data_IF_698271844655
#
_entry.id   IF_698271844655
#
_cell.length_a   1.000
_cell.length_b   1.000
_cell.length_c   1.000
_cell.angle_alpha   90.00
_cell.angle_beta   90.00
_cell.angle_gamma   90.00
#
_symmetry.space_group_name_H-M   'P 1'
#
loop_
_entity.id
_entity.type
_entity.pdbx_description
1 polymer ?
#
# COMPACT_ATOMS: atom_id res chain seq x y z
N UNK A 1 12.00 14.26 50.77
CA UNK A 1 12.45 12.99 49.70
C UNK A 1 11.51 12.71 48.98
N UNK A 2 11.53 13.32 48.07
CA UNK A 2 10.74 12.82 46.85
C UNK A 2 10.27 11.46 46.41
N UNK A 3 8.72 10.63 46.00
CA UNK A 3 8.94 9.62 45.17
C UNK A 3 7.80 10.13 44.51
N UNK A 4 7.85 10.84 43.20
CA UNK A 4 7.47 10.43 41.86
C UNK A 4 7.62 9.17 41.45
N UNK A 5 6.05 9.47 41.33
CA UNK A 5 5.68 7.91 40.18
C UNK A 5 5.55 7.65 38.45
N UNK A 6 6.00 6.68 38.24
CA UNK A 6 6.42 6.62 37.09
C UNK A 6 5.88 7.73 35.41
N UNK A 7 5.72 8.60 35.13
CA UNK A 7 5.12 8.90 34.16
C UNK A 7 4.89 8.28 32.25
N UNK A 8 4.69 7.15 32.64
CA UNK A 8 4.30 6.38 31.55
C UNK A 8 3.21 6.47 31.23
N UNK A 9 2.70 7.44 30.92
CA UNK A 9 1.49 7.76 30.33
C UNK A 9 1.99 7.66 28.78
N UNK A 10 2.53 6.61 27.97
CA UNK A 10 1.74 6.49 26.29
C UNK A 10 2.10 7.43 25.47
N UNK A 11 2.90 8.22 25.09
CA UNK A 11 3.53 8.82 23.85
C UNK A 11 3.30 7.70 23.07
N UNK A 12 2.03 7.50 22.19
CA UNK A 12 1.80 6.70 21.10
C UNK A 12 3.01 7.17 20.31
N UNK A 13 3.49 6.51 19.47
CA UNK A 13 4.62 6.96 18.33
C UNK A 13 3.79 7.71 17.82
N UNK A 14 4.53 8.40 16.82
CA UNK A 14 3.71 9.20 15.94
C UNK A 14 3.34 8.21 14.68
N UNK A 15 3.91 7.27 14.57
CA UNK A 15 3.43 5.82 13.81
C UNK A 15 1.74 5.45 14.21
N UNK A 16 2.01 4.87 15.67
CA UNK A 16 0.70 4.36 15.81
C UNK A 16 -0.14 5.29 15.56
N UNK A 17 -0.09 6.57 15.69
CA UNK A 17 -1.21 7.55 15.51
C UNK A 17 -1.49 7.26 14.02
N UNK A 18 -0.75 7.50 13.42
CA UNK A 18 -0.71 7.55 11.93
C UNK A 18 -1.93 6.37 11.19
N UNK A 19 -1.38 5.03 11.68
CA UNK A 19 -2.12 3.71 11.78
C UNK A 19 -3.15 3.66 12.32
N UNK A 20 -3.60 4.47 13.06
CA UNK A 20 -4.95 4.26 13.68
C UNK A 20 -5.56 5.16 13.12
N UNK A 21 -5.62 5.92 11.91
CA UNK A 21 -6.50 6.77 11.06
C UNK A 21 -6.49 5.89 9.63
N UNK A 22 -5.78 4.96 9.44
CA UNK A 22 -6.27 3.70 8.40
C UNK A 22 -6.98 2.87 8.60
N UNK A 23 -7.76 3.05 7.45
CA UNK A 23 -9.16 1.95 7.36
C UNK A 23 -8.36 0.64 7.52
N UNK A 24 -7.58 -0.14 8.03
CA UNK A 24 -7.27 -1.54 8.33
C UNK A 24 -5.65 -1.19 9.31
N UNK A 25 -5.98 -0.69 10.68
CA UNK A 25 -4.76 -0.27 11.69
C UNK A 25 -4.09 -1.27 11.76
N UNK A 26 -4.67 -2.31 12.06
CA UNK A 26 -3.62 -3.55 12.27
C UNK A 26 -3.08 -4.32 11.74
N UNK A 27 -3.22 -4.10 10.67
CA UNK A 27 -2.31 -4.47 9.00
C UNK A 27 -1.19 -3.31 9.19
N UNK A 28 -1.34 -2.19 8.93
CA UNK A 28 -0.57 -1.32 9.10
C UNK A 28 0.43 -1.56 10.30
N UNK A 29 0.08 -1.52 11.30
CA UNK A 29 0.75 -2.09 12.87
C UNK A 29 1.61 -2.89 12.31
N UNK A 30 1.51 -4.22 11.82
CA UNK A 30 1.76 -5.44 11.81
C UNK A 30 3.24 -5.49 10.96
N UNK A 31 2.62 -4.43 9.71
CA UNK A 31 3.72 -4.46 8.29
C UNK A 31 4.71 -3.30 8.70
N UNK A 32 4.31 -2.32 9.72
CA UNK A 32 5.41 -1.53 9.99
C UNK A 32 6.50 -1.40 10.91
N UNK A 33 6.02 -2.60 11.99
CA UNK A 33 6.60 -2.71 13.10
C UNK A 33 7.80 -3.09 13.19
N UNK A 34 8.67 -3.73 12.21
CA UNK A 34 9.70 -3.88 11.44
C UNK A 34 10.91 -2.77 11.35
N UNK A 35 10.03 -1.51 10.70
CA UNK A 35 10.51 -0.40 10.44
C UNK A 35 10.85 1.05 11.69
N UNK A 36 10.15 0.14 12.48
CA UNK A 36 10.28 1.57 13.75
C UNK A 36 11.46 2.28 13.92
N UNK A 37 12.30 1.41 13.92
CA UNK A 37 13.64 2.39 14.21
C UNK A 37 14.00 2.95 12.64
N UNK A 38 14.06 2.96 11.82
CA UNK A 38 14.30 3.57 10.59
C UNK A 38 13.26 5.02 10.42
N UNK A 39 11.68 4.49 10.60
CA UNK A 39 10.71 5.48 11.18
C UNK A 39 10.59 6.62 11.62
N UNK A 40 10.81 6.05 13.14
CA UNK A 40 10.60 6.63 13.99
C UNK A 40 9.46 7.59 14.61
N UNK A 41 9.90 8.87 14.48
CA UNK A 41 8.93 9.93 14.26
C UNK A 41 8.46 10.80 13.10
N UNK A 42 9.31 10.58 11.77
CA UNK A 42 8.58 11.14 10.66
C UNK A 42 7.97 10.43 10.18
N UNK A 43 6.67 10.97 9.64
CA UNK A 43 5.57 10.68 8.68
C UNK A 43 5.50 10.58 7.22
N UNK A 44 6.69 11.55 6.67
CA UNK A 44 7.35 10.97 5.47
C UNK A 44 8.03 9.89 5.06
N UNK A 45 9.19 9.34 6.28
CA UNK A 45 9.84 8.26 6.08
C UNK A 45 8.68 6.98 6.19
N UNK A 46 7.87 7.11 6.89
CA UNK A 46 6.58 6.45 7.42
C UNK A 46 5.62 5.90 6.01
N UNK A 47 5.26 7.41 5.68
CA UNK A 47 4.64 7.30 4.03
C UNK A 47 5.25 6.42 2.76
N UNK A 48 7.18 6.85 3.23
CA UNK A 48 8.21 6.30 1.66
C UNK A 48 8.08 4.23 2.58
N UNK A 49 8.23 4.58 3.53
CA UNK A 49 8.27 2.81 3.83
C UNK A 49 7.10 2.03 3.40
N UNK A 50 5.55 2.48 3.74
CA UNK A 50 4.62 2.08 3.49
C UNK A 50 4.48 1.79 2.33
N UNK A 51 4.80 1.92 1.09
CA UNK A 51 5.11 2.59 0.13
C UNK A 51 5.89 1.61 -0.64
N UNK A 52 6.78 1.43 -0.36
CA UNK A 52 8.04 -0.04 -0.70
C UNK A 52 7.20 -1.00 0.04
N UNK A 53 6.44 -1.07 1.19
CA UNK A 53 5.71 -2.59 1.60
C UNK A 53 4.91 -2.63 0.52
N UNK A 54 3.96 -1.74 -0.03
CA UNK A 54 2.95 -1.93 -0.94
C UNK A 54 3.33 -2.49 -2.05
N UNK A 55 4.75 -1.96 -2.71
CA UNK A 55 5.40 -2.03 -3.84
C UNK A 55 5.68 -3.18 -3.79
N UNK A 56 6.44 -4.08 -2.98
CA UNK A 56 6.79 -5.08 -2.91
C UNK A 56 5.70 -6.63 -2.92
N UNK A 57 4.34 -5.87 -2.54
CA UNK A 57 2.92 -6.99 -2.15
C UNK A 57 2.44 -6.77 -3.76
N UNK A 58 2.28 -5.91 -4.40
CA UNK A 58 2.28 -5.67 -5.64
C UNK A 58 3.03 -6.83 -6.35
N UNK A 59 4.37 -6.45 -6.72
CA UNK A 59 4.96 -7.63 -7.26
C UNK A 59 5.39 -8.78 -7.07
N UNK A 60 4.87 -8.99 -5.54
CA UNK A 60 4.59 -10.95 -5.12
C UNK A 60 3.25 -10.81 -5.84
N UNK A 61 2.27 -9.96 -5.96
CA UNK A 61 0.81 -10.87 -6.32
C UNK A 61 1.17 -10.71 -8.06
N UNK A 62 1.67 -9.85 -8.79
CA UNK A 62 1.75 -9.79 -10.44
C UNK A 62 2.54 -11.13 -11.11
N UNK A 63 3.38 -11.73 -9.94
CA UNK A 63 4.69 -13.14 -10.14
C UNK A 63 3.39 -14.05 -9.88
N UNK A 64 2.61 -13.76 -8.94
CA UNK A 64 2.26 -14.89 -8.51
C UNK A 64 0.65 -15.27 -10.08
N UNK A 65 0.02 -14.09 -10.70
CA UNK A 65 -0.90 -14.27 -11.49
C UNK A 65 -0.36 -15.14 -12.59
N UNK A 66 1.12 -14.50 -12.79
CA UNK A 66 1.69 -14.45 -14.21
C UNK A 66 1.59 -15.96 -13.92
N UNK A 67 2.27 -16.97 -12.52
CA UNK A 67 2.40 -18.01 -12.71
C UNK A 67 1.20 -18.75 -13.15
N UNK A 68 0.78 -18.39 -12.55
CA UNK A 68 -1.06 -19.22 -12.36
C UNK A 68 -1.38 -19.63 -13.63
N UNK A 69 -1.26 -18.27 -14.40
CA UNK A 69 -1.40 -18.02 -15.59
C UNK A 69 -0.76 -19.48 -16.86
N UNK A 70 0.29 -19.86 -16.54
CA UNK A 70 1.10 -20.91 -17.47
C UNK A 70 0.15 -22.25 -16.65
N UNK A 71 -0.19 -22.56 -16.04
CA UNK A 71 -1.55 -24.40 -15.63
C UNK A 71 -2.69 -23.63 -16.16
N UNK A 72 -3.23 -22.27 -16.90
CA UNK A 72 -4.26 -22.23 -17.62
C UNK A 72 -5.25 -22.11 -18.58
N UNK A 73 -5.97 -22.29 -19.03
CA UNK A 73 -6.66 -22.16 -20.64
C UNK A 73 -8.01 -21.22 -20.62
N UNK A 74 -8.11 -20.71 -21.73
CA UNK A 74 -9.79 -20.40 -21.67
C UNK A 74 -9.58 -18.97 -20.83
N UNK A 75 -10.81 -18.69 -20.53
CA UNK A 75 -11.24 -17.45 -19.80
C UNK A 75 -10.47 -17.02 -18.59
N UNK A 76 -9.81 -18.15 -17.90
CA UNK A 76 -9.24 -17.94 -16.80
C UNK A 76 -7.71 -17.42 -17.35
N UNK A 77 -7.36 -17.92 -18.03
CA UNK A 77 -5.84 -17.43 -18.96
C UNK A 77 -5.84 -15.98 -19.41
N UNK A 78 -7.08 -15.54 -19.80
CA UNK A 78 -6.65 -14.29 -20.27
C UNK A 78 -7.46 -13.76 -19.35
N UNK A 79 -8.25 -13.81 -18.30
CA UNK A 79 -8.24 -13.11 -17.17
C UNK A 79 -6.72 -12.78 -16.14
N UNK A 80 -5.99 -13.47 -16.50
CA UNK A 80 -5.04 -13.82 -15.67
C UNK A 80 -3.89 -12.69 -16.34
N UNK A 81 -3.66 -12.71 -17.29
CA UNK A 81 -3.05 -11.87 -18.46
C UNK A 81 -3.69 -10.75 -18.14
N UNK A 82 -4.40 -10.32 -18.58
CA UNK A 82 -5.35 -8.75 -18.02
C UNK A 82 -5.06 -8.50 -16.59
N UNK A 83 -5.52 -9.08 -15.79
CA UNK A 83 -5.09 -8.97 -14.48
C UNK A 83 -3.55 -8.70 -14.09
N UNK A 84 -2.46 -9.52 -14.65
CA UNK A 84 -1.18 -8.75 -14.74
C UNK A 84 -0.56 -8.17 -14.93
N UNK A 85 -1.08 -7.23 -16.37
CA UNK A 85 -0.72 -6.24 -17.10
C UNK A 85 -1.04 -5.28 -15.95
N UNK A 86 -2.50 -5.46 -15.61
CA UNK A 86 -3.12 -3.98 -14.58
C UNK A 86 -2.12 -4.10 -13.18
N UNK A 87 -1.96 -5.07 -12.87
CA UNK A 87 -0.65 -5.27 -11.32
C UNK A 87 0.38 -4.65 -11.77
N UNK A 88 0.68 -5.19 -12.78
CA UNK A 88 2.46 -4.08 -13.34
C UNK A 88 2.37 -2.50 -13.30
N UNK A 89 1.08 -1.67 -14.21
CA UNK A 89 0.22 -1.07 -13.93
C UNK A 89 0.37 -0.27 -12.33
N UNK A 90 -0.20 -0.90 -11.60
CA UNK A 90 -0.44 -0.23 -10.18
C UNK A 90 1.09 -0.31 -9.77
N UNK A 91 2.06 -1.66 -9.85
CA UNK A 91 3.62 -1.65 -9.28
C UNK A 91 4.11 -0.40 -10.30
N UNK A 92 3.87 0.00 -10.93
CA UNK A 92 4.71 1.43 -12.30
C UNK A 92 4.04 2.12 -11.06
N UNK A 93 2.70 2.74 -10.67
CA UNK A 93 2.10 3.74 -10.24
C UNK A 93 2.80 3.74 -8.25
N UNK A 94 2.24 2.95 -7.31
CA UNK A 94 3.33 3.17 -6.32
C UNK A 94 4.65 3.04 -6.18
N UNK A 95 5.48 2.68 -7.20
CA UNK A 95 7.20 3.10 -7.49
C UNK A 95 7.00 4.54 -7.73
N UNK A 96 6.15 5.39 -8.61
CA UNK A 96 5.74 6.84 -8.16
C UNK A 96 5.67 7.11 -7.37
N UNK A 97 4.68 7.02 -6.54
CA UNK A 97 4.20 7.73 -5.26
C UNK A 97 5.69 7.22 -3.98
N UNK A 98 6.20 6.10 -4.19
CA UNK A 98 7.61 6.55 -3.28
C UNK A 98 8.15 6.91 -3.77
N UNK A 99 8.65 7.43 -4.84
CA UNK A 99 9.36 8.06 -5.57
C UNK A 99 9.22 9.56 -4.89
N UNK A 100 7.95 10.43 -4.93
CA UNK A 100 7.66 11.18 -4.84
C UNK A 100 7.70 11.44 -3.23
N UNK A 101 7.45 10.73 -1.86
CA UNK A 101 7.87 10.66 -0.58
C UNK A 101 9.14 10.39 -0.75
N UNK A 102 10.00 9.64 -1.34
CA UNK A 102 11.37 9.55 -1.02
C UNK A 102 12.44 11.12 -0.81
N UNK A 103 11.68 12.08 -2.05
CA UNK A 103 11.93 13.49 -2.73
C UNK A 103 11.56 14.63 -1.56
N UNK A 104 10.36 14.35 -1.28
CA UNK A 104 9.74 15.41 0.33
C UNK A 104 10.69 15.63 1.25
N UNK A 105 11.74 15.19 1.86
CA UNK A 105 13.00 15.45 2.75
C UNK A 105 13.72 16.18 2.27
N UNK A 106 12.94 16.63 1.15
CA UNK A 106 14.36 18.00 0.49
C UNK A 106 14.14 19.17 0.02
N UNK A 107 12.59 19.17 -0.11
CA UNK A 107 11.82 20.59 -0.86
C UNK A 107 11.06 20.97 0.47
N UNK A 108 10.91 22.17 0.12
CA UNK A 108 9.83 23.04 1.55
C UNK A 108 8.65 23.61 0.22
N UNK A 109 7.60 24.40 0.84
CA UNK A 109 6.73 25.45 0.53
C UNK A 109 6.16 24.54 -0.43
N UNK A 110 5.53 25.29 -1.50
CA UNK A 110 4.45 24.46 -2.29
C UNK A 110 4.65 23.10 -2.96
N UNK A 111 5.65 22.81 -3.39
CA UNK A 111 6.52 22.09 -3.58
C UNK A 111 6.28 20.48 -2.96
N UNK A 112 5.95 20.79 -1.59
CA UNK A 112 5.55 19.89 -1.01
C UNK A 112 4.27 19.14 -0.94
N UNK A 113 2.89 20.18 -1.62
CA UNK A 113 1.84 19.95 -1.56
C UNK A 113 1.28 19.01 -2.92
N UNK A 114 2.45 19.54 -3.66
CA UNK A 114 2.41 18.97 -5.46
C UNK A 114 2.52 17.56 -5.29
N UNK A 115 3.65 17.49 -4.76
CA UNK A 115 3.97 16.15 -5.02
C UNK A 115 3.41 15.48 -3.47
N UNK A 116 3.07 15.32 -2.73
CA UNK A 116 1.63 14.63 -2.01
C UNK A 116 0.38 14.66 -2.96
N UNK A 117 -0.06 15.43 -3.29
CA UNK A 117 -1.09 15.29 -4.46
C UNK A 117 -0.68 14.67 -5.81
N UNK A 118 -0.05 14.32 -6.15
CA UNK A 118 0.88 13.19 -6.90
C UNK A 118 1.02 11.86 -6.54
N UNK A 119 1.09 11.74 -5.30
CA UNK A 119 1.30 10.37 -4.82
C UNK A 119 0.18 9.44 -4.24
N UNK A 120 -0.89 10.50 -3.81
CA UNK A 120 -2.34 10.58 -3.87
C UNK A 120 -2.97 9.73 -4.98
N UNK A 121 -2.71 10.87 -6.25
CA UNK A 121 -3.41 10.14 -7.36
C UNK A 121 -2.73 8.70 -8.31
N UNK A 122 -1.59 8.82 -7.86
CA UNK A 122 -1.23 7.33 -8.53
C UNK A 122 -1.34 6.44 -7.54
N UNK A 123 -1.41 6.36 -6.38
CA UNK A 123 -1.71 5.44 -4.96
C UNK A 123 -3.40 5.16 -5.59
N UNK A 124 -3.87 6.08 -5.50
CA UNK A 124 -6.07 6.14 -6.05
C UNK A 124 -5.55 4.92 -7.14
N UNK A 125 -4.61 5.40 -8.01
CA UNK A 125 -4.73 4.52 -9.45
C UNK A 125 -4.74 3.06 -9.42
N UNK A 126 -3.32 3.13 -8.61
CA UNK A 126 -2.91 1.43 -8.08
C UNK A 126 -3.87 0.69 -7.62
N UNK A 127 -4.64 1.33 -6.45
CA UNK A 127 -6.00 0.74 -5.78
C UNK A 127 -6.85 0.51 -6.68
N UNK A 128 -7.60 1.05 -8.00
CA UNK A 128 -8.18 0.99 -9.10
C UNK A 128 -7.90 -0.08 -9.82
N UNK A 129 -6.33 0.05 -10.22
CA UNK A 129 -5.81 -1.15 -11.13
C UNK A 129 -6.10 -2.14 -10.10
N UNK A 130 -5.74 -2.29 -9.27
CA UNK A 130 -6.32 -3.83 -8.33
C UNK A 130 -7.58 -4.27 -7.74
N UNK A 131 -8.45 -3.02 -8.14
CA UNK A 131 -10.46 -3.41 -8.52
C UNK A 131 -10.31 -3.81 -9.60
N UNK A 132 -10.12 -3.16 -11.15
CA UNK A 132 -9.88 -3.72 -11.82
C UNK A 132 -9.91 -5.26 -12.50
N UNK A 133 -8.72 -5.65 -12.01
CA UNK A 133 -7.82 -6.53 -12.03
C UNK A 133 -8.84 -8.19 -11.58
N UNK A 134 -9.38 -7.64 -9.91
CA UNK A 134 -10.14 -8.63 -9.85
C UNK A 134 -11.64 -8.77 -10.69
N UNK A 135 -12.29 -7.54 -10.53
CA UNK A 135 -13.41 -7.14 -11.17
C UNK A 135 -13.45 -8.27 -13.06
N UNK A 136 -12.16 -8.31 -13.42
CA UNK A 136 -11.82 -8.76 -14.78
C UNK A 136 -12.24 -10.30 -14.52
N UNK A 137 -12.03 -11.37 -13.27
CA UNK A 137 -12.45 -12.23 -13.37
C UNK A 137 -13.98 -12.55 -12.90
N UNK A 138 -15.27 -11.72 -13.38
CA UNK A 138 -16.32 -11.69 -13.03
C UNK A 138 -17.39 -13.08 -14.02
N UNK A 139 -16.37 -13.11 -15.25
CA UNK A 139 -17.32 -14.04 -16.60
C UNK A 139 -16.70 -15.28 -15.72
N UNK A 140 -15.54 -15.55 -15.17
CA UNK A 140 -15.22 -16.70 -14.98
C UNK A 140 -15.37 -17.96 -13.72
N UNK A 141 -15.99 -18.57 -14.04
CA UNK A 141 -15.94 -19.88 -13.29
C UNK A 141 -15.77 -19.78 -11.86
N UNK A 142 -16.46 -20.73 -10.70
CA UNK A 142 -16.20 -20.25 -9.14
C UNK A 142 -15.14 -21.55 -9.76
N UNK A 143 -13.98 -21.21 -8.81
CA UNK A 143 -12.90 -22.25 -8.83
C UNK A 143 -11.60 -21.56 -8.13
N UNK A 144 -10.54 -22.64 -8.30
CA UNK A 144 -9.55 -22.39 -7.23
C UNK A 144 -8.87 -21.49 -7.49
N UNK A 145 -8.33 -21.14 -8.70
CA UNK A 145 -7.45 -19.72 -9.37
C UNK A 145 -8.47 -18.52 -9.27
N UNK A 146 -9.52 -17.93 -9.31
CA UNK A 146 -10.35 -17.00 -9.30
C UNK A 146 -10.47 -17.15 -7.98
N UNK A 147 -10.45 -17.91 -7.09
CA UNK A 147 -10.72 -17.57 -5.23
C UNK A 147 -8.93 -17.29 -5.12
N UNK A 148 -8.49 -18.04 -5.39
CA UNK A 148 -7.26 -17.66 -4.95
C UNK A 148 -6.74 -15.92 -5.29
N UNK A 149 -6.70 -16.13 -6.32
CA UNK A 149 -6.06 -14.25 -6.74
C UNK A 149 -7.30 -13.53 -6.25
N UNK A 150 -8.46 -13.30 -6.31
CA UNK A 150 -9.77 -12.72 -5.90
C UNK A 150 -9.05 -12.21 -3.69
N UNK A 151 -8.50 -13.54 -3.46
CA UNK A 151 -8.06 -13.57 -1.94
C UNK A 151 -7.13 -12.39 -1.83
N UNK A 152 -5.98 -13.08 -2.78
CA UNK A 152 -4.41 -12.18 -2.33
C UNK A 152 -5.08 -10.61 -2.70
N UNK A 153 -5.70 -10.53 -3.82
CA UNK A 153 -5.81 -8.47 -4.85
C UNK A 153 -6.65 -7.95 -3.47
N UNK A 154 -7.71 -8.86 -2.79
CA UNK A 154 -8.25 -8.23 -1.44
C UNK A 154 -7.20 -8.13 -0.69
N UNK A 155 -5.55 -8.82 -0.25
CA UNK A 155 -5.23 -8.51 0.50
C UNK A 155 -4.33 -7.31 0.15
N UNK A 156 -3.77 -7.40 -1.09
CA UNK A 156 -2.76 -6.26 -1.30
C UNK A 156 -3.60 -5.27 -1.26
N UNK A 157 -4.59 -4.79 -1.72
CA UNK A 157 -5.36 -3.67 -1.46
C UNK A 157 -5.59 -3.03 -0.06
N UNK A 158 -5.42 -3.44 0.53
CA UNK A 158 -5.28 -3.29 2.48
C UNK A 158 -4.00 -2.52 2.25
N UNK A 159 -2.90 -2.86 1.82
CA UNK A 159 -1.91 -2.39 1.85
C UNK A 159 -2.00 -0.66 0.90
N UNK A 160 -2.09 -0.79 -0.11
CA UNK A 160 -2.30 0.04 -0.95
C UNK A 160 -3.28 1.08 -0.13
N UNK A 161 -4.43 0.73 0.02
CA UNK A 161 -5.31 1.73 0.83
C UNK A 161 -4.89 2.64 2.35
N UNK A 162 -3.84 1.85 3.09
CA UNK A 162 -3.19 2.49 4.11
C UNK A 162 -1.90 2.99 3.89
N UNK A 163 -1.31 2.79 2.97
CA UNK A 163 -0.31 3.85 2.07
C UNK A 163 -1.24 5.51 1.56
N UNK A 164 -2.15 4.75 0.71
CA UNK A 164 -3.07 6.10 0.79
C UNK A 164 -3.24 7.25 1.54
N UNK A 165 -4.08 6.49 2.79
CA UNK A 165 -3.96 6.85 3.84
C UNK A 165 -2.80 7.53 4.67
N UNK A 166 -1.58 6.98 5.10
CA UNK A 166 -0.58 7.74 5.54
C UNK A 166 0.39 8.96 4.60
N UNK A 167 -0.26 8.29 3.08
CA UNK A 167 0.29 10.11 2.52
C UNK A 167 -0.76 10.62 2.26
N UNK A 168 -2.18 10.63 2.97
CA UNK A 168 -3.16 11.60 3.17
C UNK A 168 -2.64 12.80 4.12
N UNK A 169 -2.43 11.71 5.28
CA UNK A 169 -1.67 12.69 6.58
C UNK A 169 -1.06 13.95 6.73
N UNK A 170 -0.36 13.80 5.48
CA UNK A 170 1.18 14.30 5.08
C UNK A 170 0.95 15.61 4.31
N UNK A 171 -0.48 15.93 3.57
CA UNK A 171 -1.31 16.82 3.01
C UNK A 171 -2.71 17.59 3.83
N UNK A 172 -2.62 17.39 5.01
CA UNK A 172 -3.43 17.64 5.69
C UNK A 172 -3.71 18.19 7.06
N UNK A 173 -2.04 18.54 7.52
CA UNK A 173 -1.25 19.00 8.91
C UNK A 173 -0.63 20.45 8.70
#
# INVERSE_FOLDING_TARGET
MKRQAPEAATRRSSYARCCAATLYPGLCYSSLAGYASVVQQNAIELAHVAAKITLARLRSLTSHDSAAGRGTTGLEHAALIDCSDLLDDAVGWARRAGAEMKRLGKVVGPEVAWRVSNALTWMSTALTDEVTCRDGFVRVAAGSVKTDVSYRIRKVKKYTSNTLALIHILGFN
#
